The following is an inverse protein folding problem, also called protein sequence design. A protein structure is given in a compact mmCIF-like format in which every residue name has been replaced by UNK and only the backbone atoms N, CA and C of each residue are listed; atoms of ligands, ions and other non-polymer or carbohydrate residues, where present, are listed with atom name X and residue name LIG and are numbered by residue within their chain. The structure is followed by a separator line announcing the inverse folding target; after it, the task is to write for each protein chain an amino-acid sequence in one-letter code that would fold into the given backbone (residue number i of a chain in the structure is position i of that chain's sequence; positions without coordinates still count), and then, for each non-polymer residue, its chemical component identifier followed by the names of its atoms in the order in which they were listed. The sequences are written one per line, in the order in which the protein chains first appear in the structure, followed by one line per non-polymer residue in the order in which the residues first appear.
data_IF_354109103831
#
_entry.id   IF_354109103831
#
_cell.length_a   1.000
_cell.length_b   1.000
_cell.length_c   1.000
_cell.angle_alpha   90.00
_cell.angle_beta   90.00
_cell.angle_gamma   90.00
#
_symmetry.space_group_name_H-M   'P 1'
#
loop_
_entity.id
_entity.type
_entity.pdbx_description
1 polymer ?
#
# COMPACT_ATOMS: atom_id res chain seq x y z
N UNK A 1 12.83 3.25 11.13
CA UNK A 1 14.27 3.85 11.03
C UNK A 1 15.09 2.51 11.34
N UNK A 2 16.35 2.32 10.79
CA UNK A 2 17.54 1.43 11.10
C UNK A 2 17.54 1.07 12.82
N UNK A 3 16.78 1.71 13.58
CA UNK A 3 17.58 1.99 14.91
C UNK A 3 15.71 1.35 15.52
N UNK A 4 14.93 1.33 15.07
CA UNK A 4 13.86 0.53 15.79
C UNK A 4 13.84 -0.87 15.46
N UNK A 5 13.09 -1.72 16.33
CA UNK A 5 12.90 -3.08 16.32
C UNK A 5 12.75 -4.18 15.40
N UNK A 6 12.94 -3.03 14.36
CA UNK A 6 12.53 -3.96 12.80
C UNK A 6 13.33 -2.76 11.94
N UNK A 7 14.15 -2.00 12.08
CA UNK A 7 15.10 -2.62 11.19
C UNK A 7 15.84 -3.13 10.20
N UNK A 8 15.87 -2.39 8.43
CA UNK A 8 16.31 -3.35 7.76
C UNK A 8 15.60 -4.55 7.16
N UNK A 9 14.00 -4.61 7.55
CA UNK A 9 13.51 -5.27 6.82
C UNK A 9 11.81 -4.35 5.99
N UNK A 10 11.40 -5.09 5.00
CA UNK A 10 10.47 -4.35 3.95
C UNK A 10 9.11 -4.52 4.94
N UNK A 11 7.81 -3.65 4.92
CA UNK A 11 7.12 -3.44 5.52
C UNK A 11 6.46 -2.11 4.44
N UNK A 12 4.98 -1.87 4.65
CA UNK A 12 4.01 -1.30 4.44
C UNK A 12 3.94 0.16 4.91
N UNK A 13 3.69 1.56 4.54
CA UNK A 13 3.14 2.50 5.63
C UNK A 13 2.29 1.99 6.28
N UNK A 14 2.24 3.01 7.76
CA UNK A 14 1.45 2.21 8.70
C UNK A 14 1.69 2.13 9.96
N UNK A 15 0.45 2.76 10.83
CA UNK A 15 0.75 3.15 12.42
C UNK A 15 -0.11 2.46 12.98
N UNK A 16 -0.49 3.44 13.99
CA UNK A 16 -1.14 3.19 15.51
C UNK A 16 -2.78 4.25 14.98
N UNK A 17 -3.68 3.85 15.25
CA UNK A 17 -5.02 5.33 15.31
C UNK A 17 -4.04 6.20 16.66
N UNK A 18 -4.35 7.48 16.08
CA UNK A 18 -3.85 8.68 16.84
C UNK A 18 -5.54 9.19 17.77
N UNK A 19 -5.34 10.15 18.47
CA UNK A 19 -6.53 10.80 18.94
C UNK A 19 -7.31 11.98 18.10
N UNK A 20 -6.45 12.43 17.21
CA UNK A 20 -7.05 13.17 15.53
C UNK A 20 -7.47 12.36 14.52
N UNK A 21 -7.28 11.16 14.73
CA UNK A 21 -8.10 10.49 13.61
C UNK A 21 -9.18 9.96 13.74
N UNK A 22 -10.45 10.81 13.16
CA UNK A 22 -12.06 10.34 13.20
C UNK A 22 -12.09 8.87 12.91
N UNK A 23 -11.73 8.09 11.65
CA UNK A 23 -11.75 6.97 11.62
C UNK A 23 -10.28 6.13 10.97
N UNK A 24 -10.79 4.75 11.07
CA UNK A 24 -9.79 4.48 10.79
C UNK A 24 -9.13 4.55 9.26
N UNK A 25 -9.92 4.98 8.21
CA UNK A 25 -9.38 5.48 7.03
C UNK A 25 -8.94 6.74 7.08
N UNK A 26 -8.84 7.67 8.44
CA UNK A 26 -7.70 8.75 8.82
C UNK A 26 -6.69 8.62 9.08
N UNK A 27 -6.44 7.83 10.02
CA UNK A 27 -5.29 6.84 9.82
C UNK A 27 -4.31 6.53 9.30
N UNK A 28 -5.32 5.74 8.31
CA UNK A 28 -4.63 5.05 6.59
C UNK A 28 -3.80 6.38 5.82
N UNK A 29 -4.85 7.35 5.76
CA UNK A 29 -4.35 8.41 4.98
C UNK A 29 -3.20 9.16 5.42
N UNK A 30 -3.54 9.39 6.91
CA UNK A 30 -2.13 10.29 7.77
C UNK A 30 -0.61 9.10 7.50
N UNK A 31 -0.92 8.41 7.86
CA UNK A 31 0.48 7.24 7.67
C UNK A 31 0.82 7.33 6.36
N UNK A 32 -0.18 7.02 5.25
CA UNK A 32 0.74 6.57 4.07
C UNK A 32 1.57 8.30 3.72
N UNK A 33 0.48 9.66 4.17
CA UNK A 33 0.91 10.52 3.98
C UNK A 33 2.70 11.39 5.12
N UNK A 34 2.37 11.19 6.44
CA UNK A 34 3.54 11.29 6.49
C UNK A 34 5.19 10.44 6.30
N UNK A 35 4.56 8.86 6.14
CA UNK A 35 6.19 8.04 6.10
C UNK A 35 6.38 8.01 4.35
N UNK A 36 5.62 8.78 3.50
CA UNK A 36 5.51 8.36 1.54
C UNK A 36 5.86 9.72 1.36
N UNK A 37 4.95 10.60 2.01
CA UNK A 37 4.90 12.03 1.20
C UNK A 37 3.73 12.10 0.12
N UNK A 38 3.36 10.85 0.10
CA UNK A 38 1.89 10.96 -1.36
C UNK A 38 0.69 11.02 -0.13
N UNK A 39 -0.61 11.27 -0.94
CA UNK A 39 -2.41 11.68 -0.41
C UNK A 39 -2.57 10.21 -1.33
N UNK A 40 -3.62 9.85 -0.02
CA UNK A 40 -4.12 8.68 -0.61
C UNK A 40 -5.44 9.38 -1.10
N UNK A 41 -6.25 8.96 -2.18
CA UNK A 41 -6.98 9.71 -3.25
C UNK A 41 -8.41 8.46 -2.81
N UNK A 42 -8.24 7.07 -2.67
CA UNK A 42 -8.88 6.22 -2.48
C UNK A 42 -8.55 4.85 -1.72
N UNK A 43 -9.93 5.03 -0.67
CA UNK A 43 -9.61 3.17 0.03
C UNK A 43 -10.50 2.35 -1.13
N UNK A 44 -9.08 1.12 -1.73
CA UNK A 44 -9.86 0.18 -2.68
C UNK A 44 -10.27 -1.11 -1.77
N UNK A 45 -10.00 -1.65 -1.15
CA UNK A 45 -10.24 -2.50 -0.54
C UNK A 45 -9.78 -3.25 0.34
N UNK A 46 -10.14 -4.28 1.21
CA UNK A 46 -9.43 -4.70 2.85
C UNK A 46 -9.01 -6.03 2.35
N UNK A 47 -7.30 -6.18 2.04
CA UNK A 47 -6.22 -7.24 1.75
C UNK A 47 -6.43 -8.10 3.34
N UNK A 48 -6.05 -7.57 4.32
CA UNK A 48 -6.12 -8.22 5.76
C UNK A 48 -6.72 -7.51 6.75
N UNK A 49 -7.52 -8.06 8.03
CA UNK A 49 -7.26 -7.96 9.01
C UNK A 49 -6.75 -9.11 10.06
N UNK A 50 -5.64 -8.57 10.47
CA UNK A 50 -4.79 -8.93 11.67
C UNK A 50 -5.63 -9.24 13.24
N UNK A 51 -5.70 -9.82 13.88
CA UNK A 51 -6.29 -9.43 14.98
C UNK A 51 -5.30 -10.24 16.68
N UNK A 52 -4.85 -9.19 17.63
CA UNK A 52 -4.32 -10.11 18.55
C UNK A 52 -4.43 -9.27 19.92
N UNK A 53 -4.34 -9.90 20.77
CA UNK A 53 -3.88 -9.81 22.03
C UNK A 53 -2.81 -8.65 22.78
N UNK A 54 -3.17 -7.68 22.71
CA UNK A 54 -1.44 -6.67 23.20
C UNK A 54 -1.00 -7.19 24.62
N UNK A 55 0.16 -7.38 24.97
CA UNK A 55 0.48 -8.01 26.14
C UNK A 55 0.39 -6.76 27.11
N UNK A 56 0.71 -5.48 26.27
CA UNK A 56 0.96 -4.62 27.56
C UNK A 56 -0.43 -4.49 28.63
N UNK A 57 -1.27 -4.24 27.52
CA UNK A 57 -2.95 -3.48 28.14
C UNK A 57 -3.93 -4.83 28.59
N UNK A 58 -3.61 -5.76 27.66
CA UNK A 58 -4.52 -7.13 27.72
C UNK A 58 -5.97 -7.25 26.98
N UNK A 59 -5.85 -5.59 26.06
CA UNK A 59 -6.37 -5.21 25.28
C UNK A 59 -6.69 -6.36 23.40
N UNK A 60 -7.79 -6.25 23.25
CA UNK A 60 -7.97 -6.40 21.94
C UNK A 60 -7.71 -5.65 20.87
N UNK A 61 -6.10 -5.88 19.94
CA UNK A 61 -5.52 -4.46 19.06
C UNK A 61 -5.69 -5.95 17.66
N UNK A 62 -6.27 -4.71 16.54
CA UNK A 62 -6.33 -5.46 15.12
C UNK A 62 -5.05 -4.18 14.07
N UNK A 63 -4.59 -5.20 13.66
CA UNK A 63 -4.19 -4.66 12.04
C UNK A 63 -4.91 -4.35 10.55
N UNK A 64 -5.62 -3.60 10.41
CA UNK A 64 -6.27 -3.68 8.96
C UNK A 64 -5.15 -3.16 7.61
N UNK A 65 -4.48 -4.17 6.88
CA UNK A 65 -3.95 -3.42 5.54
C UNK A 65 -5.25 -3.45 4.42
N UNK A 66 -4.80 -2.87 3.74
CA UNK A 66 -5.81 -2.61 2.44
C UNK A 66 -4.88 -1.87 1.44
N UNK A 67 -5.61 -2.11 0.04
CA UNK A 67 -4.87 -1.48 -1.10
C UNK A 67 -5.62 -0.19 -1.30
N UNK A 68 -4.91 0.84 -1.40
CA UNK A 68 -5.18 2.41 -1.80
C UNK A 68 -4.76 2.84 -3.08
N UNK A 69 -5.47 3.86 -3.90
CA UNK A 69 -4.95 4.63 -5.29
C UNK A 69 -4.88 6.32 -4.46
N UNK A 70 -3.48 6.46 -4.92
CA UNK A 70 -2.78 8.41 -4.38
C UNK A 70 -2.96 8.80 -5.52
N UNK A 71 -3.22 10.26 -5.27
CA UNK A 71 -3.78 11.69 -6.24
C UNK A 71 -2.48 11.58 -7.08
N UNK A 72 -0.93 11.82 -6.61
CA UNK A 72 0.23 11.55 -7.38
C UNK A 72 0.13 10.53 -9.02
N UNK A 73 -0.63 9.84 -8.85
CA UNK A 73 -0.29 8.76 -9.62
C UNK A 73 -1.67 9.20 -11.02
N UNK A 74 -2.35 9.94 -10.87
CA UNK A 74 -3.07 10.75 -11.65
C UNK A 74 -2.33 11.72 -12.64
N UNK A 75 -0.83 11.98 -12.37
CA UNK A 75 -0.28 13.40 -12.55
C UNK A 75 0.83 12.65 -13.84
N UNK A 76 0.54 12.73 -14.45
CA UNK A 76 0.76 11.84 -15.90
C UNK A 76 2.43 11.66 -16.70
N UNK A 77 2.76 12.15 -15.74
CA UNK A 77 4.75 12.39 -15.82
C UNK A 77 5.68 12.30 -14.23
N UNK A 78 6.14 11.22 -14.21
CA UNK A 78 7.37 11.13 -12.97
C UNK A 78 6.95 11.42 -11.53
N UNK A 79 5.26 11.26 -11.55
CA UNK A 79 4.63 11.28 -9.82
C UNK A 79 5.51 10.26 -8.85
N UNK A 80 6.34 9.40 -9.57
CA UNK A 80 7.06 8.62 -8.42
C UNK A 80 8.53 9.63 -7.94
N UNK A 81 8.91 10.13 -8.67
CA UNK A 81 9.75 11.57 -7.38
C UNK A 81 8.79 11.96 -6.82
N UNK A 82 7.75 12.16 -6.40
CA UNK A 82 7.12 12.91 -5.55
C UNK A 82 6.91 11.89 -4.19
N UNK A 83 7.71 11.10 -3.89
CA UNK A 83 7.58 10.02 -3.27
C UNK A 83 9.05 10.35 -2.29
N UNK A 84 8.37 11.03 -0.80
CA UNK A 84 9.28 11.50 -0.04
C UNK A 84 9.31 11.05 1.41
N UNK A 85 10.26 9.87 1.84
CA UNK A 85 10.05 8.94 2.39
C UNK A 85 10.39 9.72 3.53
N UNK A 86 9.97 9.78 5.17
CA UNK A 86 10.28 10.54 6.45
C UNK A 86 11.50 9.40 7.11
N UNK A 87 13.05 9.25 6.77
CA UNK A 87 14.06 8.93 7.32
C UNK A 87 14.15 8.34 9.09
N UNK A 88 13.26 8.78 9.54
CA UNK A 88 12.99 8.47 10.84
C UNK A 88 12.11 6.93 10.56
N UNK A 89 10.88 6.63 9.59
CA UNK A 89 9.96 5.38 9.54
C UNK A 89 10.84 4.73 8.17
N UNK A 90 10.91 5.34 7.24
CA UNK A 90 11.54 4.40 5.83
C UNK A 90 12.72 5.05 5.37
N UNK A 91 13.48 4.18 4.75
CA UNK A 91 14.97 4.59 4.30
C UNK A 91 15.17 4.42 2.80
N UNK A 92 13.83 3.22 2.54
CA UNK A 92 14.06 2.91 1.13
C UNK A 92 12.80 2.67 0.38
N UNK A 93 12.62 2.88 -0.87
CA UNK A 93 11.34 2.39 -1.66
C UNK A 93 11.39 1.79 -2.95
N UNK A 94 10.72 0.43 -3.63
CA UNK A 94 10.75 -0.18 -4.56
C UNK A 94 9.72 -0.46 -5.15
N UNK A 95 9.53 -0.44 -6.21
CA UNK A 95 8.35 -1.02 -7.22
C UNK A 95 8.53 -2.37 -7.25
N UNK A 96 7.97 -3.48 -7.13
CA UNK A 96 7.79 -4.45 -7.08
C UNK A 96 6.75 -5.04 -8.20
N UNK A 97 7.73 -6.63 -8.52
CA UNK A 97 6.30 -7.57 -9.40
C UNK A 97 5.45 -8.45 -8.14
N UNK A 98 4.37 -8.83 -8.51
CA UNK A 98 3.85 -10.30 -8.03
C UNK A 98 4.49 -10.82 -7.48
N UNK A 99 5.52 -11.75 -9.25
CA UNK A 99 6.19 -12.60 -8.69
C UNK A 99 7.36 -12.81 -7.97
N UNK A 100 7.73 -11.43 -7.55
CA UNK A 100 9.24 -11.06 -6.53
C UNK A 100 8.74 -11.14 -5.36
N UNK A 101 7.46 -11.02 -4.91
CA UNK A 101 6.34 -10.98 -3.69
C UNK A 101 6.54 -11.97 -3.51
N UNK A 102 5.54 -12.58 -4.68
CA UNK A 102 4.94 -14.28 -4.16
C UNK A 102 6.49 -15.33 -3.38
N UNK A 103 7.40 -14.84 -4.39
CA UNK A 103 8.58 -15.71 -4.09
C UNK A 103 9.34 -15.62 -2.42
N UNK A 104 9.65 -14.23 -2.45
CA UNK A 104 9.13 -13.27 -1.01
C UNK A 104 8.51 -14.50 0.13
N UNK A 105 7.20 -14.33 -0.22
CA UNK A 105 6.34 -14.71 0.70
C UNK A 105 6.82 -16.25 0.95
N UNK A 106 6.74 -17.27 0.13
CA UNK A 106 6.87 -18.74 0.22
C UNK A 106 8.57 -18.93 0.92
N UNK A 107 9.70 -18.01 0.44
CA UNK A 107 10.76 -17.97 0.75
C UNK A 107 10.67 -17.35 2.51
N UNK A 108 10.16 -16.68 2.48
CA UNK A 108 10.02 -15.96 3.52
C UNK A 108 11.35 -14.81 4.31
N UNK A 109 12.13 -15.34 5.64
CA UNK A 109 13.24 -14.38 5.65
C UNK A 109 14.48 -15.99 5.72
N UNK A 110 14.67 -16.50 4.30
CA UNK A 110 15.41 -17.63 4.24
C UNK A 110 16.15 -17.18 2.73
N UNK A 111 17.37 -17.88 2.41
CA UNK A 111 17.78 -17.17 1.63
C UNK A 111 17.69 -17.76 0.20
N UNK A 112 17.93 -16.27 -0.90
CA UNK A 112 17.15 -16.64 -2.09
C UNK A 112 16.00 -16.13 -2.56
N UNK A 113 15.11 -15.22 -1.30
CA UNK A 113 14.04 -14.13 -0.94
C UNK A 113 14.61 -12.56 -1.75
N UNK A 114 13.96 -12.12 -2.89
CA UNK A 114 13.85 -11.01 -3.32
C UNK A 114 14.12 -9.95 -1.56
N UNK A 115 13.02 -10.26 -1.10
CA UNK A 115 12.83 -9.47 -0.01
C UNK A 115 12.30 -9.63 1.18
N UNK A 116 13.25 -9.00 2.02
CA UNK A 116 12.73 -9.52 3.61
C UNK A 116 11.94 -9.00 4.71
N UNK A 117 10.34 -9.71 4.68
CA UNK A 117 9.19 -9.30 5.29
C UNK A 117 9.86 -9.04 6.90
N UNK A 118 8.45 -8.42 7.54
CA UNK A 118 8.65 -8.67 8.77
C UNK A 118 7.02 -9.61 9.34
N UNK A 119 6.89 -10.23 9.93
CA UNK A 119 6.19 -11.34 10.36
C UNK A 119 4.95 -11.79 9.32
N UNK A 120 4.49 -11.18 8.99
CA UNK A 120 3.19 -11.62 7.91
C UNK A 120 2.89 -10.84 6.61
N UNK A 121 3.92 -9.69 6.74
CA UNK A 121 3.78 -8.71 5.42
C UNK A 121 4.37 -9.43 3.83
N UNK A 122 4.80 -10.19 3.85
CA UNK A 122 5.37 -10.90 2.81
C UNK A 122 3.91 -11.38 1.93
N UNK A 123 3.31 -12.09 3.02
CA UNK A 123 2.25 -12.68 3.01
C UNK A 123 1.21 -12.02 2.13
N UNK A 124 0.97 -11.11 3.22
CA UNK A 124 -0.45 -9.65 3.02
C UNK A 124 0.13 -9.04 1.30
N UNK A 125 1.21 -8.98 1.41
CA UNK A 125 1.87 -8.07 -0.12
C UNK A 125 1.39 -9.02 -1.26
N UNK A 126 1.22 -10.23 -1.28
CA UNK A 126 1.24 -11.36 -2.21
C UNK A 126 -0.75 -11.53 -2.23
N UNK A 127 -1.21 -11.30 -1.14
CA UNK A 127 -2.49 -11.12 -1.55
C UNK A 127 -3.32 -9.68 -1.56
N UNK A 128 -2.46 -8.63 -1.13
CA UNK A 128 -2.60 -7.36 -2.13
C UNK A 128 -2.71 -7.35 -3.55
N UNK A 129 -1.70 -8.12 -4.47
CA UNK A 129 -1.75 -8.42 -5.47
C UNK A 129 -3.11 -8.98 -6.17
N UNK A 130 -3.27 -9.78 -5.59
CA UNK A 130 -4.26 -10.74 -6.11
C UNK A 130 -5.85 -10.07 -5.77
N UNK A 131 -5.81 -9.08 -4.67
CA UNK A 131 -7.21 -7.91 -4.53
C UNK A 131 -7.07 -7.00 -5.47
N UNK A 132 -5.84 -6.51 -5.59
CA UNK A 132 -5.72 -5.50 -6.33
C UNK A 132 -6.07 -5.84 -8.08
N UNK A 133 -5.44 -6.91 -8.47
CA UNK A 133 -5.78 -7.63 -9.66
C UNK A 133 -7.47 -7.87 -10.21
N UNK A 134 -8.26 -8.27 -9.03
CA UNK A 134 -9.60 -8.64 -9.14
C UNK A 134 -10.21 -7.12 -9.02
N UNK A 135 -10.00 -6.00 -8.42
CA UNK A 135 -10.38 -4.79 -8.73
C UNK A 135 -10.36 -4.10 -10.30
N UNK A 136 -8.84 -4.64 -10.67
CA UNK A 136 -8.76 -4.19 -12.07
C UNK A 136 -9.69 -4.86 -12.93
N UNK A 137 -9.71 -5.82 -13.05
CA UNK A 137 -10.92 -6.97 -14.02
C UNK A 137 -12.24 -6.24 -13.72
N UNK A 138 -12.27 -5.61 -12.27
CA UNK A 138 -13.63 -5.47 -12.10
C UNK A 138 -14.24 -4.00 -12.64
N UNK A 139 -12.79 -3.07 -13.16
CA UNK A 139 -12.86 -1.80 -13.59
C UNK A 139 -13.49 -1.85 -15.01
N UNK A 140 -14.63 -0.91 -15.60
CA UNK A 140 -14.99 -0.78 -16.85
C UNK A 140 -14.28 -0.09 -17.38
N UNK A 141 -13.91 -0.91 -18.82
CA UNK A 141 -13.01 -1.24 -19.86
C UNK A 141 -13.46 0.44 -20.54
N UNK A 142 -13.09 1.38 -20.27
CA UNK A 142 -13.26 2.93 -21.48
C UNK A 142 -13.33 2.39 -22.62
N UNK A 143 -14.50 1.87 -23.32
CA UNK A 143 -14.20 2.53 -24.67
C UNK A 143 -14.13 3.53 -25.05
N UNK A 144 -12.54 3.59 -25.86
CA UNK A 144 -12.68 5.09 -26.41
C UNK A 144 -13.94 4.70 -27.78
N UNK A 145 -15.12 5.22 -27.84
CA UNK A 145 -15.42 5.35 -29.17
C UNK A 145 -14.63 6.05 -30.22
N UNK A 146 -13.65 6.00 -30.90
CA UNK A 146 -13.05 6.51 -31.85
C UNK A 146 -14.12 6.83 -33.23
N UNK A 147 -15.45 7.48 -32.90
CA UNK A 147 -16.17 8.21 -34.09
C UNK A 147 -16.90 8.72 -33.47
N UNK A 148 -16.55 9.71 -33.50
CA UNK A 148 -17.08 11.40 -34.10
C UNK A 148 -16.65 12.48 -34.51
N UNK A 149 -15.76 12.13 -36.06
CA UNK A 149 -15.84 13.07 -36.63
C UNK A 149 -17.20 13.52 -37.46
N UNK A 150 -16.70 14.90 -37.36
CA UNK A 150 -17.68 16.04 -38.48
C UNK A 150 -18.84 15.79 -38.69
N UNK A 151 -20.43 16.79 -38.20
CA UNK A 151 -21.29 17.03 -38.59
C UNK A 151 -21.62 18.81 -38.57
N UNK A 152 -20.93 19.99 -39.36
CA UNK A 152 -21.54 20.78 -39.47
C UNK A 152 -21.42 21.98 -38.54
N UNK A 153 -20.41 23.12 -39.49
CA UNK A 153 -20.98 24.67 -39.23
C UNK A 153 -22.17 25.23 -39.28
N UNK A 154 -22.89 26.27 -38.73
CA UNK A 154 -23.57 26.84 -38.86
C UNK A 154 -23.24 28.19 -38.15
#
# INVERSE_FOLDING_TARGET
ALDDSFGGYWDFPGGSLERTDQTLLDGVAREVFEETGLHVSKIRDIVRVDEWIERKTLGLAAKWSCVVDVHEAGDTVEWEEKIKLDPKEHVNWVWVSEEEVEKSARLQKKEGAPYMFVGVQGETAWEAFKVYLKLEERRPKVIANEDTVEVSKV
#
